data_IF_109695939960
#
_entry.id   IF_109695939960
#
_cell.length_a   1.000
_cell.length_b   1.000
_cell.length_c   1.000
_cell.angle_alpha   90.00
_cell.angle_beta   90.00
_cell.angle_gamma   90.00
#
_symmetry.space_group_name_H-M   'P 1'
#
loop_
_entity.id
_entity.type
_entity.pdbx_description
1 polymer ?
#
# COMPACT_ATOMS: atom_id res chain seq x y z
N UNK A 1 12.83 13.06 9.06
CA UNK A 1 12.42 12.32 10.03
C UNK A 1 10.94 11.73 9.38
N UNK A 2 11.20 10.24 9.71
CA UNK A 2 10.31 8.83 9.15
C UNK A 2 8.58 9.29 9.86
N UNK A 3 7.51 9.61 8.94
CA UNK A 3 6.21 9.34 9.82
C UNK A 3 5.97 8.63 10.65
N UNK A 4 5.21 9.17 12.20
CA UNK A 4 5.41 8.78 13.38
C UNK A 4 4.60 6.87 12.98
N UNK A 5 3.71 6.96 11.97
CA UNK A 5 2.77 5.78 11.41
C UNK A 5 3.58 4.74 10.91
N UNK A 6 4.79 5.39 10.22
CA UNK A 6 5.84 4.66 9.45
C UNK A 6 6.40 4.03 10.28
N UNK A 7 6.52 4.68 10.93
CA UNK A 7 7.70 4.21 12.73
C UNK A 7 7.04 2.79 12.89
N UNK A 8 5.90 2.88 13.57
CA UNK A 8 5.32 2.22 13.84
C UNK A 8 4.79 0.86 13.69
N UNK A 9 4.89 1.03 12.05
CA UNK A 9 4.63 -0.38 11.10
C UNK A 9 5.96 -1.13 11.23
N UNK A 10 7.05 -0.40 10.90
CA UNK A 10 8.38 -1.07 11.08
C UNK A 10 8.78 -1.44 12.37
N UNK A 11 8.15 -0.55 13.60
CA UNK A 11 8.68 -1.35 14.78
C UNK A 11 7.91 -2.98 15.29
N UNK A 12 6.45 -2.93 14.90
CA UNK A 12 4.86 -4.02 15.40
C UNK A 12 4.58 -3.97 14.32
N UNK A 13 4.74 -3.64 12.86
CA UNK A 13 4.11 -4.61 11.61
C UNK A 13 2.11 -4.08 11.89
N UNK A 14 1.92 -2.96 12.37
CA UNK A 14 0.62 -2.58 12.80
C UNK A 14 0.14 -1.20 12.40
N UNK A 15 -0.87 -0.70 12.05
CA UNK A 15 -1.14 0.37 11.95
C UNK A 15 -2.50 0.61 13.08
N UNK A 16 -2.12 1.38 14.28
CA UNK A 16 -2.89 1.88 15.45
C UNK A 16 -3.70 2.98 14.57
N UNK A 17 -5.27 2.80 15.23
CA UNK A 17 -6.22 3.98 15.00
C UNK A 17 -5.60 4.96 16.07
N UNK A 18 -5.95 6.16 15.75
CA UNK A 18 -5.66 7.42 16.87
C UNK A 18 -7.03 7.71 17.17
N UNK A 19 -7.29 7.46 18.55
CA UNK A 19 -8.65 7.88 18.79
C UNK A 19 -9.16 9.59 18.51
N UNK A 20 -7.82 10.71 18.38
CA UNK A 20 -8.20 11.98 18.15
C UNK A 20 -8.18 12.14 17.00
N UNK A 21 -8.61 11.43 16.10
CA UNK A 21 -8.80 11.39 14.13
C UNK A 21 -10.20 11.08 14.41
N UNK A 22 -10.38 11.46 12.85
CA UNK A 22 -11.33 11.04 12.44
C UNK A 22 -11.68 9.60 11.44
N UNK A 23 -12.58 8.73 11.56
CA UNK A 23 -12.36 7.16 10.55
C UNK A 23 -11.39 7.87 9.21
N UNK A 24 -12.41 9.22 8.57
CA UNK A 24 -11.70 9.30 7.48
C UNK A 24 -9.97 9.49 7.18
N UNK A 25 -9.80 10.37 8.06
CA UNK A 25 -8.33 10.93 8.69
C UNK A 25 -7.66 10.01 8.83
N UNK A 26 -7.87 8.84 9.95
CA UNK A 26 -7.35 7.48 10.27
C UNK A 26 -7.10 7.01 8.70
N UNK A 27 -7.84 6.30 8.31
CA UNK A 27 -8.02 5.29 6.42
C UNK A 27 -6.78 6.20 5.74
N UNK A 28 -6.46 7.38 5.66
CA UNK A 28 -5.93 8.30 5.06
C UNK A 28 -4.39 8.14 5.41
N UNK A 29 -4.34 8.09 6.75
CA UNK A 29 -2.81 8.05 7.29
C UNK A 29 -2.40 6.54 6.81
N UNK A 30 -3.15 5.66 6.94
CA UNK A 30 -3.09 4.16 7.20
C UNK A 30 -2.56 4.23 5.24
N UNK A 31 -3.60 4.56 4.39
CA UNK A 31 -3.33 4.55 2.83
C UNK A 31 -1.68 5.62 2.69
N UNK A 32 -1.45 6.45 3.11
CA UNK A 32 -0.46 6.83 2.83
C UNK A 32 1.06 6.35 3.37
N UNK A 33 0.59 5.94 4.54
CA UNK A 33 1.89 4.86 5.24
C UNK A 33 2.31 3.88 4.59
N UNK A 34 1.03 3.01 4.40
CA UNK A 34 0.99 1.90 3.45
C UNK A 34 1.66 2.04 2.36
N UNK A 35 1.47 3.05 1.34
CA UNK A 35 1.94 3.21 -0.02
C UNK A 35 3.30 3.69 0.18
N UNK A 36 3.58 4.35 0.88
CA UNK A 36 4.94 4.69 1.09
C UNK A 36 6.12 3.74 1.82
N UNK A 37 5.79 2.73 2.10
CA UNK A 37 6.15 1.55 2.65
C UNK A 37 6.44 0.73 1.26
N UNK A 38 5.49 0.95 0.61
CA UNK A 38 5.74 -0.58 -0.30
C UNK A 38 6.20 0.64 -1.54
N UNK A 39 6.34 1.44 -1.61
CA UNK A 39 7.37 2.29 -2.58
C UNK A 39 8.50 2.00 -2.24
N UNK A 40 9.26 2.34 -0.74
CA UNK A 40 10.40 1.96 -0.25
C UNK A 40 10.77 0.33 -0.88
N UNK A 41 9.95 -0.27 -0.31
CA UNK A 41 10.28 -2.26 -0.77
C UNK A 41 10.51 -2.06 -1.99
N UNK A 42 9.79 -1.10 -2.86
CA UNK A 42 10.33 -1.58 -4.37
C UNK A 42 11.56 -0.40 -4.72
N UNK A 43 11.91 0.27 -3.95
CA UNK A 43 13.64 0.39 -4.42
C UNK A 43 14.20 -0.60 -4.07
N UNK A 44 14.62 -1.70 -3.31
CA UNK A 44 15.52 -2.54 -3.17
C UNK A 44 15.73 -3.92 -4.33
N UNK A 45 16.57 -4.21 -5.35
CA UNK A 45 16.11 -4.94 -6.10
C UNK A 45 16.39 -6.82 -5.69
N UNK A 46 15.45 -6.51 -4.77
CA UNK A 46 15.13 -8.07 -4.52
C UNK A 46 13.96 -8.81 -5.32
N UNK A 47 14.29 -9.88 -6.20
CA UNK A 47 13.54 -11.00 -7.16
C UNK A 47 12.19 -11.39 -5.68
N UNK A 48 11.48 -10.85 -6.56
CA UNK A 48 9.97 -11.51 -6.02
C UNK A 48 9.64 -10.75 -4.70
N UNK A 49 10.33 -9.00 -4.53
CA UNK A 49 9.77 -8.31 -3.22
C UNK A 49 8.19 -7.93 -3.38
N UNK A 50 7.38 -8.32 -4.40
CA UNK A 50 5.96 -7.59 -4.75
C UNK A 50 5.58 -8.67 -4.19
N UNK A 51 5.64 -10.12 -4.35
CA UNK A 51 4.73 -10.99 -3.72
C UNK A 51 4.81 -11.29 -2.30
N UNK A 52 6.32 -11.03 -1.69
CA UNK A 52 6.37 -11.34 -0.10
C UNK A 52 6.63 -10.31 0.77
N UNK A 53 7.03 -8.92 -0.14
CA UNK A 53 6.91 -8.07 1.27
C UNK A 53 5.92 -6.63 1.02
N UNK A 54 5.49 -6.76 -0.52
CA UNK A 54 4.64 -5.73 -0.58
C UNK A 54 3.22 -5.97 -0.65
N UNK A 55 2.29 -7.44 -0.99
CA UNK A 55 1.25 -8.11 -0.72
C UNK A 55 1.00 -7.84 0.74
N UNK A 56 1.92 -8.50 2.05
CA UNK A 56 1.65 -8.40 3.15
C UNK A 56 1.10 -7.11 3.76
N UNK A 57 1.82 -5.89 3.08
CA UNK A 57 2.13 -4.99 3.41
C UNK A 57 0.36 -4.08 2.88
N UNK A 58 -0.19 -4.27 1.94
CA UNK A 58 -1.36 -4.02 1.40
C UNK A 58 -2.63 -4.66 1.88
N UNK A 59 -2.06 -6.39 1.90
CA UNK A 59 -3.54 -7.08 2.94
C UNK A 59 -3.52 -6.19 4.35
N UNK A 60 -2.54 -6.13 4.77
CA UNK A 60 -2.51 -5.47 6.20
C UNK A 60 -3.74 -3.79 6.48
N UNK A 61 -3.18 -3.13 5.11
CA UNK A 61 -3.84 -1.76 4.87
C UNK A 61 -4.94 -1.88 5.04
N UNK A 62 -5.57 -2.96 3.96
CA UNK A 62 -7.27 -3.29 4.13
C UNK A 62 -7.57 -3.51 5.28
N UNK A 63 -7.29 -4.87 5.63
CA UNK A 63 -7.43 -5.34 6.87
C UNK A 63 -7.62 -4.14 8.22
N UNK A 64 -7.06 -3.39 8.17
CA UNK A 64 -6.94 -1.97 8.68
C UNK A 64 -7.78 -0.88 8.27
N UNK A 65 -8.48 -0.54 7.47
CA UNK A 65 -9.37 0.07 6.82
C UNK A 65 -10.74 -0.22 7.14
N UNK A 66 -10.78 -1.65 6.95
CA UNK A 66 -11.87 -2.29 7.51
C UNK A 66 -12.34 -2.79 8.86
N UNK A 67 -11.10 -2.57 9.33
CA UNK A 67 -11.66 -2.48 11.50
C UNK A 67 -11.85 -1.02 11.45
N UNK A 68 -11.53 -0.01 11.20
CA UNK A 68 -11.83 1.44 10.78
C UNK A 68 -13.10 1.81 10.88
N UNK A 69 -13.68 0.97 9.55
CA UNK A 69 -14.58 0.87 9.23
C UNK A 69 -15.97 -0.35 10.15
N UNK A 70 -15.25 -0.78 11.32
CA UNK A 70 -16.40 -1.68 12.35
C UNK A 70 -16.50 -3.06 11.77
N UNK A 71 -15.30 -3.83 10.41
CA UNK A 71 -15.75 -5.08 10.06
C UNK A 71 -14.62 -5.73 10.63
N UNK A 72 -14.85 -6.61 11.26
CA UNK A 72 -14.01 -7.82 11.89
C UNK A 72 -14.02 -8.83 10.68
N UNK A 73 -12.58 -8.33 9.79
CA UNK A 73 -11.43 -9.34 8.94
C UNK A 73 -10.63 -10.02 9.44
N UNK A 74 -10.83 -10.96 8.92
CA UNK A 74 -9.50 -11.55 9.05
C UNK A 74 -7.84 -11.47 8.03
N UNK A 75 -6.67 -12.17 8.59
CA UNK A 75 -6.08 -11.54 7.57
C UNK A 75 -6.10 -12.56 6.11
N UNK A 76 -6.71 -13.53 6.06
CA UNK A 76 -6.90 -13.86 4.87
C UNK A 76 -7.79 -13.79 4.01
N UNK A 77 -8.66 -13.22 4.45
CA UNK A 77 -10.17 -12.46 4.07
C UNK A 77 -9.70 -11.37 3.37
N UNK A 78 -8.45 -10.72 3.89
CA UNK A 78 -7.78 -9.13 3.74
C UNK A 78 -6.92 -9.39 2.29
N UNK A 79 -6.30 -10.40 2.14
CA UNK A 79 -5.33 -11.44 1.35
C UNK A 79 -6.39 -11.47 0.17
N UNK A 80 -7.67 -11.78 0.17
CA UNK A 80 -8.48 -12.28 -1.21
C UNK A 80 -8.93 -10.94 -1.56
N UNK A 81 -9.17 -9.99 -0.70
CA UNK A 81 -9.79 -8.75 -1.22
C UNK A 81 -8.78 -8.02 -1.56
N UNK A 82 -7.62 -7.73 -1.47
CA UNK A 82 -6.56 -7.21 -2.01
C UNK A 82 -6.46 -8.10 -3.59
N UNK A 83 -6.69 -9.09 -3.79
CA UNK A 83 -6.87 -10.20 -5.26
C UNK A 83 -7.77 -9.23 -5.98
N UNK A 84 -9.43 -8.99 -5.19
CA UNK A 84 -10.61 -8.70 -5.42
C UNK A 84 -10.33 -7.15 -6.31
N UNK A 85 -9.62 -6.26 -5.52
CA UNK A 85 -9.56 -5.36 -5.74
C UNK A 85 -8.61 -4.91 -6.78
N UNK A 86 -7.20 -5.35 -6.26
CA UNK A 86 -6.34 -5.23 -7.18
C UNK A 86 -6.65 -5.67 -8.71
N UNK A 87 -7.71 -5.99 -9.41
CA UNK A 87 -8.04 -6.73 -10.46
C UNK A 87 -8.74 -5.81 -10.87
N UNK A 88 -9.49 -4.82 -10.07
CA UNK A 88 -10.08 -4.02 -10.73
C UNK A 88 -9.61 -2.47 -10.72
N UNK A 89 -8.43 -2.39 -9.56
CA UNK A 89 -7.66 -1.22 -9.93
C UNK A 89 -6.45 -1.49 -10.83
N UNK A 90 -6.52 -2.55 -11.12
CA UNK A 90 -5.23 -2.80 -12.89
C UNK A 90 -6.49 -2.49 -13.96
N UNK A 91 -7.61 -2.76 -13.94
CA UNK A 91 -8.66 -2.84 -14.97
C UNK A 91 -8.92 -0.83 -15.56
N UNK A 92 -9.14 -0.16 -13.93
CA UNK A 92 -9.27 0.91 -14.17
C UNK A 92 -8.11 1.53 -14.64
N UNK A 93 -6.71 1.02 -14.19
CA UNK A 93 -5.70 2.05 -14.97
C UNK A 93 -5.22 1.42 -16.14
N UNK A 94 -5.62 0.56 -16.62
CA UNK A 94 -5.31 0.12 -17.93
C UNK A 94 -6.85 0.61 -19.14
N UNK A 95 -7.45 0.22 -18.74
CA UNK A 95 -8.78 0.91 -19.13
C UNK A 95 -8.87 2.18 -20.47
N UNK A 96 -8.03 3.58 -19.67
CA UNK A 96 -7.55 4.57 -20.16
C UNK A 96 -6.63 4.44 -20.84
N UNK A 97 -5.65 3.52 -20.56
CA UNK A 97 -4.38 3.49 -21.58
C UNK A 97 -4.16 2.46 -23.04
N UNK A 98 -5.30 1.83 -22.99
CA UNK A 98 -6.11 0.94 -24.03
C UNK A 98 -6.14 1.61 -25.00
N UNK A 99 -7.12 3.08 -24.99
CA UNK A 99 -7.62 3.83 -25.46
C UNK A 99 -5.89 4.90 -26.35
N UNK A 100 -5.38 5.03 -25.58
CA UNK A 100 -4.06 5.95 -26.08
C UNK A 100 -2.82 5.10 -26.58
N UNK A 101 -2.86 3.99 -27.03
CA UNK A 101 -1.88 2.89 -27.89
C UNK A 101 -0.80 2.69 -27.16
N UNK A 102 -0.94 1.96 -25.62
CA UNK A 102 -0.23 1.29 -24.74
C UNK A 102 0.76 -0.04 -25.16
N UNK A 103 0.84 0.11 -26.29
CA UNK A 103 1.74 -1.27 -26.40
C UNK A 103 2.96 -1.36 -26.33
N UNK A 104 3.30 0.22 -25.21
CA UNK A 104 5.00 0.31 -24.74
C UNK A 104 5.40 0.32 -23.64
N UNK A 105 4.21 -0.23 -22.44
CA UNK A 105 4.59 -0.36 -21.08
C UNK A 105 4.36 -1.83 -20.44
N UNK A 106 5.28 -2.73 -21.60
CA UNK A 106 5.82 -3.73 -20.79
C UNK A 106 6.88 -3.24 -20.34
N UNK A 107 6.96 -2.28 -19.77
CA UNK A 107 8.44 -1.71 -19.10
C UNK A 107 9.11 -3.19 -18.39
N UNK A 108 10.08 -3.19 -18.50
CA UNK A 108 11.22 -3.86 -18.00
C UNK A 108 11.36 -3.35 -16.57
N UNK A 109 11.46 -4.07 -15.87
CA UNK A 109 12.11 -3.72 -14.46
C UNK A 109 13.30 -3.03 -14.49
N UNK A 110 13.31 -1.78 -14.80
CA UNK A 110 14.63 -0.94 -15.05
C UNK A 110 14.91 -0.19 -13.42
N UNK A 111 15.67 -0.77 -12.47
CA UNK A 111 15.85 0.08 -11.57
C UNK A 111 14.60 0.51 -10.47
N UNK A 112 15.09 0.05 -9.09
CA UNK A 112 14.05 0.34 -8.12
C UNK A 112 13.46 1.47 -8.11
N UNK A 113 14.48 2.60 -8.31
CA UNK A 113 13.43 4.03 -8.20
C UNK A 113 12.97 4.71 -8.79
N UNK A 114 12.78 4.01 -9.92
CA UNK A 114 11.72 3.92 -11.30
C UNK A 114 10.71 3.40 -10.92
N UNK A 115 10.53 2.52 -10.51
CA UNK A 115 9.52 1.46 -9.59
C UNK A 115 8.61 1.81 -8.61
N UNK A 116 9.42 2.54 -7.51
CA UNK A 116 8.96 2.97 -6.31
C UNK A 116 7.58 4.10 -6.43
N UNK A 117 7.43 4.98 -7.33
CA UNK A 117 6.22 5.61 -7.75
C UNK A 117 5.53 5.21 -8.01
N UNK A 118 5.43 4.03 -8.64
CA UNK A 118 4.09 3.38 -9.61
C UNK A 118 3.72 2.30 -8.28
N UNK A 119 4.41 1.84 -7.40
CA UNK A 119 3.90 0.90 -6.41
C UNK A 119 3.19 1.44 -5.60
N UNK A 120 3.66 3.20 -5.13
CA UNK A 120 3.22 4.10 -4.29
C UNK A 120 2.29 4.10 -4.84
N UNK A 121 1.46 4.86 -6.22
CA UNK A 121 0.52 5.10 -6.84
C UNK A 121 -0.67 3.89 -6.91
N UNK A 122 -0.18 2.60 -7.17
CA UNK A 122 -0.56 1.39 -6.80
C UNK A 122 -1.37 1.35 -5.52
N UNK A 123 -0.54 1.13 -4.71
CA UNK A 123 -0.83 0.93 -3.16
C UNK A 123 -1.87 1.92 -2.81
N UNK A 124 -1.84 2.93 -3.06
CA UNK A 124 -2.23 4.35 -2.84
C UNK A 124 -4.04 4.19 -3.64
N UNK A 125 -4.26 3.74 -4.67
CA UNK A 125 -5.30 3.83 -5.51
C UNK A 125 -6.14 2.61 -5.01
N UNK A 126 -5.33 1.05 -4.63
CA UNK A 126 -5.81 -0.04 -3.98
C UNK A 126 -6.57 0.82 -2.36
N UNK A 127 -5.93 1.30 -1.59
CA UNK A 127 -6.44 1.58 -0.50
C UNK A 127 -7.52 2.49 -0.82
N UNK A 128 -7.45 3.72 -1.57
CA UNK A 128 -8.47 4.50 -2.06
C UNK A 128 -10.12 3.28 -2.18
N UNK A 129 -9.71 2.25 -3.06
CA UNK A 129 -10.94 1.66 -3.58
C UNK A 129 -11.32 0.33 -2.66
N UNK A 130 -10.33 -0.17 -1.35
CA UNK A 130 -10.80 -0.50 -0.40
C UNK A 130 -11.91 0.08 0.64
N UNK A 131 -11.27 1.35 1.03
CA UNK A 131 -11.93 2.61 1.57
C UNK A 131 -13.79 2.55 0.97
N UNK A 132 -13.61 3.13 -0.01
CA UNK A 132 -14.55 3.23 -0.85
C UNK A 132 -15.59 1.86 -0.93
N UNK A 133 -14.94 0.71 -0.95
CA UNK A 133 -16.01 -0.29 -0.70
C UNK A 133 -16.63 -0.93 0.81
N UNK A 134 -15.66 -0.62 1.75
CA UNK A 134 -15.80 -0.93 3.03
C UNK A 134 -16.72 0.34 3.44
N UNK A 135 -16.91 1.63 3.17
CA UNK A 135 -17.82 2.76 4.06
C UNK A 135 -19.20 2.49 3.21
N UNK A 136 -19.25 2.31 1.91
CA UNK A 136 -20.49 2.17 1.18
C UNK A 136 -20.71 0.70 1.55
N UNK A 137 -20.30 -0.37 1.97
CA UNK A 137 -20.65 -1.33 2.89
C UNK A 137 -21.14 -1.23 4.29
N UNK A 138 -20.95 -0.47 4.99
CA UNK A 138 -21.05 -0.07 6.23
C UNK A 138 -22.40 0.97 6.54
N UNK A 139 -22.88 2.04 5.08
CA UNK A 139 -23.40 2.20 4.85
C UNK A 139 -24.90 1.54 4.19
N UNK A 140 -24.93 0.47 3.63
CA UNK A 140 -25.63 -0.63 3.20
C UNK A 140 -25.41 -0.13 1.85
N UNK A 141 -25.01 0.45 1.24
CA UNK A 141 -25.22 0.95 -0.44
C UNK A 141 -24.32 -0.27 -1.45
N UNK A 142 -24.41 -0.63 -2.66
CA UNK A 142 -23.88 -1.54 -3.28
C UNK A 142 -22.71 -0.91 -4.02
N UNK A 143 -21.55 -1.41 -3.87
CA UNK A 143 -20.43 -1.16 -4.50
C UNK A 143 -20.11 -1.82 -6.09
N UNK A 144 -20.66 -0.26 -6.57
CA UNK A 144 -20.35 -0.50 -8.11
C UNK A 144 -19.13 -0.41 -9.03
N UNK A 145 -19.15 -1.09 -10.21
CA UNK A 145 -17.89 -1.53 -11.08
C UNK A 145 -17.22 -0.07 -11.79
N UNK A 146 -18.64 1.35 -11.97
CA UNK A 146 -18.62 2.19 -12.37
C UNK A 146 -18.26 3.14 -11.46
N UNK A 147 -17.90 2.77 -10.08
CA UNK A 147 -17.83 3.99 -9.27
C UNK A 147 -16.42 3.75 -8.89
N UNK A 148 -16.27 2.14 -8.72
CA UNK A 148 -14.69 2.00 -8.10
C UNK A 148 -14.04 2.69 -9.10
N UNK A 149 -14.18 2.53 -10.75
CA UNK A 149 -13.44 3.37 -11.72
C UNK A 149 -13.40 4.73 -11.50
N UNK A 150 -14.09 5.57 -11.03
CA UNK A 150 -14.38 6.91 -10.81
C UNK A 150 -13.35 7.02 -9.57
N UNK A 151 -13.43 6.29 -7.96
CA UNK A 151 -12.21 6.10 -6.80
C UNK A 151 -10.90 6.38 -7.71
N UNK A 152 -10.51 5.49 -8.70
CA UNK A 152 -9.24 5.09 -9.17
C UNK A 152 -8.89 6.37 -9.81
N UNK A 153 -9.43 6.72 -10.70
CA UNK A 153 -9.33 8.24 -11.42
C UNK A 153 -8.58 9.19 -10.30
N UNK A 154 -10.22 9.48 -9.50
CA UNK A 154 -9.78 10.49 -8.21
C UNK A 154 -8.17 10.05 -7.39
N UNK A 155 -8.17 9.05 -7.47
CA UNK A 155 -6.49 8.43 -6.56
C UNK A 155 -5.50 8.47 -6.89
N UNK A 156 -5.49 8.14 -8.20
CA UNK A 156 -4.39 8.93 -9.10
C UNK A 156 -4.09 10.26 -9.02
N UNK A 157 -4.98 11.25 -9.11
CA UNK A 157 -4.63 12.75 -9.14
C UNK A 157 -3.52 12.67 -7.59
N UNK A 158 -4.69 12.36 -6.42
CA UNK A 158 -4.28 12.41 -5.10
C UNK A 158 -3.20 11.85 -4.95
N UNK A 159 -2.64 10.77 -5.38
CA UNK A 159 -1.69 9.90 -5.38
C UNK A 159 -0.07 10.92 -6.22
N UNK A 160 -0.50 11.23 -6.84
CA UNK A 160 0.29 12.28 -7.36
C UNK A 160 0.64 13.83 -6.93
N UNK A 161 -0.26 14.04 -6.22
CA UNK A 161 0.14 15.32 -5.08
C UNK A 161 0.39 15.04 -3.84
N UNK A 162 0.19 13.95 -3.62
CA UNK A 162 0.87 13.59 -1.94
C UNK A 162 2.56 12.56 -2.71
N UNK A 163 2.74 12.50 -3.45
CA UNK A 163 4.01 11.28 -4.18
C UNK A 163 5.00 12.04 -3.48
N UNK A 164 5.96 11.30 -2.29
CA UNK A 164 6.60 11.28 -1.87
C UNK A 164 8.23 11.75 -2.68
N UNK A 165 9.45 12.54 -2.29
CA UNK A 165 10.48 12.62 -2.92
C UNK A 165 10.92 11.41 -3.15
N UNK A 166 11.80 10.74 -4.49
CA UNK A 166 12.84 10.22 -4.72
C UNK A 166 13.62 9.65 -3.11
N UNK A 167 13.90 10.61 -2.57
CA UNK A 167 14.99 10.70 -0.94
C UNK A 167 14.09 9.93 -0.20
N UNK A 168 13.05 10.56 0.00
CA UNK A 168 11.90 10.26 1.25
C UNK A 168 11.71 8.58 1.03
N UNK A 169 11.82 7.75 -0.46
CA UNK A 169 11.50 6.26 -0.64
C UNK A 169 13.23 5.60 0.14
N UNK A 170 14.15 6.58 -0.98
CA UNK A 170 15.35 6.18 -0.52
C UNK A 170 15.94 5.97 0.92
N UNK A 171 15.62 6.65 1.44
CA UNK A 171 15.83 7.14 3.45
C UNK A 171 14.97 5.93 3.91
N UNK A 172 13.65 5.59 3.70
CA UNK A 172 13.12 4.53 4.54
C UNK A 172 13.17 3.30 3.53
N UNK A 173 13.98 3.15 2.97
CA UNK A 173 14.69 2.05 1.94
C UNK A 173 16.26 1.41 3.07
N UNK A 174 16.77 2.81 3.22
CA UNK A 174 17.65 2.65 4.34
C UNK A 174 17.24 2.01 5.38
N UNK A 175 16.76 2.49 6.24
CA UNK A 175 16.08 2.56 7.25
C UNK A 175 15.76 1.01 7.75
N UNK A 176 14.44 0.34 6.38
CA UNK A 176 14.24 -1.03 6.10
C UNK A 176 15.28 -2.05 6.58
N UNK A 177 16.30 -1.96 5.69
CA UNK A 177 17.34 -2.26 5.76
C UNK A 177 18.35 -2.93 6.64
N UNK A 178 18.48 -1.60 7.73
CA UNK A 178 19.41 -1.51 8.28
C UNK A 178 18.64 -2.25 10.24
N UNK A 179 17.30 -2.04 9.41
CA UNK A 179 15.92 -2.94 11.11
C UNK A 179 16.48 -4.54 10.57
N UNK A 180 16.40 -4.89 8.91
CA UNK A 180 16.51 -6.10 8.90
C UNK A 180 18.07 -7.17 9.18
N UNK A 181 19.04 -5.93 9.34
CA UNK A 181 20.54 -6.66 9.46
C UNK A 181 20.94 -6.33 10.91
N UNK A 182 19.90 -5.65 11.52
CA UNK A 182 20.05 -5.64 13.30
C UNK A 182 19.13 -6.99 13.79
N UNK A 183 18.18 -7.16 13.25
CA UNK A 183 17.39 -8.01 13.96
C UNK A 183 18.29 -9.76 13.46
N UNK A 184 18.91 -9.88 12.33
CA UNK A 184 20.05 -10.82 12.05
C UNK A 184 20.75 -11.37 13.11
N UNK A 185 21.66 -10.04 13.67
CA UNK A 185 22.91 -10.00 14.35
C UNK A 185 22.30 -10.50 15.05
N UNK A 186 21.32 -10.00 16.03
CA UNK A 186 20.42 -10.01 17.14
C UNK A 186 19.75 -11.53 17.23
N UNK A 187 19.70 -12.34 15.87
CA UNK A 187 18.87 -14.01 16.55
C UNK A 187 20.33 -14.70 16.46
N UNK A 188 21.36 -14.45 15.49
CA UNK A 188 22.64 -15.20 15.81
C UNK A 188 23.35 -15.02 16.71
N UNK A 189 23.11 -14.12 17.54
CA UNK A 189 23.47 -14.29 19.35
C UNK A 189 23.32 -15.26 19.97
N UNK A 190 22.02 -15.16 20.28
CA UNK A 190 21.10 -16.29 21.01
C UNK A 190 21.02 -17.66 20.75
N UNK A 191 21.53 -18.26 19.45
CA UNK A 191 21.73 -19.00 19.05
C UNK A 191 23.22 -19.81 19.44
N UNK A 192 24.02 -19.07 19.79
CA UNK A 192 25.58 -19.59 20.61
C UNK A 192 25.43 -19.29 21.80
N UNK A 193 24.49 -19.13 22.36
CA UNK A 193 24.44 -19.45 24.30
C UNK A 193 23.66 -20.05 24.20
#
# INVERSE_FOLDING_TARGET
MLPPLVKQVLDNFNFDVDPDLTPEENVEEVIKSAALLSGAIAVEPIPFADILLITPVQAKMVLHIGKIYGFDITPDRAREIVQELGATVAYGMLARQVMRGLAKLALPVIGGLITAPAVYGWTFALGRVAQNHFERKHQGLPVGKSEQVKVIQEAKGQARRALPSAQDFSDLAAELRRRADEKQKGQGRSDLN
#
